data_IF_633788333091
#
_entry.id   IF_633788333091
#
_cell.length_a   1.000
_cell.length_b   1.000
_cell.length_c   1.000
_cell.angle_alpha   90.00
_cell.angle_beta   90.00
_cell.angle_gamma   90.00
#
_symmetry.space_group_name_H-M   'P 1'
#
loop_
_entity.id
_entity.type
_entity.pdbx_description
1 polymer ?
#
# COMPACT_ATOMS: atom_id res chain seq x y z
N UNK A 1 35.28 -3.26 6.69
CA UNK A 1 33.74 -2.63 6.99
C UNK A 1 32.92 -2.56 5.96
N UNK A 2 32.34 -3.40 5.08
CA UNK A 2 31.65 -2.94 4.30
C UNK A 2 30.40 -2.99 4.89
N UNK A 3 29.77 -1.62 4.52
CA UNK A 3 28.21 -0.69 5.10
C UNK A 3 27.28 -1.66 4.41
N UNK A 4 26.96 -2.88 4.23
CA UNK A 4 25.93 -3.09 3.20
C UNK A 4 24.53 -1.83 3.58
N UNK A 5 24.11 -1.33 2.55
CA UNK A 5 23.04 -0.26 2.64
C UNK A 5 22.10 -1.12 2.46
N UNK A 6 21.19 -1.68 3.14
CA UNK A 6 20.53 -2.94 2.97
C UNK A 6 19.08 -1.80 2.45
N UNK A 7 19.14 -1.92 1.00
CA UNK A 7 18.32 -1.15 0.07
C UNK A 7 17.19 -2.04 -0.06
N UNK A 8 16.70 -1.73 0.94
CA UNK A 8 14.55 -2.30 1.10
C UNK A 8 13.72 -1.74 0.01
N UNK A 9 13.70 -2.35 -1.22
CA UNK A 9 12.58 -1.67 -2.12
C UNK A 9 11.09 -1.88 -1.41
N UNK A 10 11.35 -0.10 -1.63
CA UNK A 10 9.88 0.45 -0.64
C UNK A 10 8.34 0.15 -0.83
N UNK A 11 8.30 -1.40 -1.56
CA UNK A 11 7.23 -1.80 -1.90
C UNK A 11 6.58 -3.13 -1.56
N UNK A 12 7.00 -3.48 -0.27
CA UNK A 12 6.20 -4.63 0.38
C UNK A 12 5.23 -5.19 0.07
N UNK A 13 4.03 -4.41 0.08
CA UNK A 13 2.75 -5.04 -0.76
C UNK A 13 2.51 -5.53 -1.71
N UNK A 14 3.35 -5.15 -2.80
CA UNK A 14 3.44 -5.42 -4.15
C UNK A 14 4.13 -6.75 -4.26
N UNK A 15 5.45 -6.71 -3.11
CA UNK A 15 6.41 -8.02 -3.50
C UNK A 15 5.63 -8.87 -2.95
N UNK A 16 4.66 -8.71 -2.01
CA UNK A 16 4.10 -9.99 -1.25
C UNK A 16 2.67 -10.49 -1.66
N UNK A 17 2.08 -9.48 -2.43
CA UNK A 17 1.14 -9.69 -3.23
C UNK A 17 1.07 -10.18 -4.60
N UNK A 18 0.65 -11.11 -4.97
CA UNK A 18 0.37 -11.47 -6.75
C UNK A 18 -0.52 -9.84 -7.36
N UNK A 19 0.16 -9.37 -8.38
CA UNK A 19 -0.63 -8.51 -9.12
C UNK A 19 -2.23 -8.77 -9.48
N UNK A 20 -2.68 -9.71 -9.71
CA UNK A 20 -3.66 -10.39 -10.66
C UNK A 20 -5.03 -10.74 -8.81
N UNK A 21 -4.36 -11.11 -8.18
CA UNK A 21 -4.88 -10.92 -6.17
C UNK A 21 -5.34 -9.59 -6.02
N UNK A 22 -4.15 -8.51 -6.25
CA UNK A 22 -4.72 -7.26 -5.66
C UNK A 22 -5.58 -6.56 -6.59
N UNK A 23 -5.96 -6.62 -7.91
CA UNK A 23 -6.26 -6.31 -9.39
C UNK A 23 -7.71 -6.66 -8.85
N UNK A 24 -7.95 -8.32 -8.92
CA UNK A 24 -9.56 -9.11 -8.34
C UNK A 24 -10.21 -7.95 -6.96
N UNK A 25 -9.18 -7.95 -5.80
CA UNK A 25 -10.12 -7.23 -5.02
C UNK A 25 -9.80 -5.75 -5.17
N UNK A 26 -9.11 -5.20 -5.83
CA UNK A 26 -9.71 -3.87 -5.84
C UNK A 26 -10.70 -3.91 -6.87
N UNK A 27 -10.94 -4.53 -7.73
CA UNK A 27 -11.97 -4.34 -8.38
C UNK A 27 -13.86 -4.83 -8.04
N UNK A 28 -13.74 -5.79 -6.89
CA UNK A 28 -14.75 -6.40 -6.00
C UNK A 28 -14.79 -5.14 -5.03
N UNK A 29 -13.93 -4.39 -4.32
CA UNK A 29 -14.11 -3.20 -3.65
C UNK A 29 -14.67 -2.23 -4.02
N UNK A 30 -14.51 -1.98 -5.70
CA UNK A 30 -14.99 -0.76 -6.24
C UNK A 30 -16.24 -0.75 -7.03
N UNK A 31 -16.88 -2.30 -7.06
CA UNK A 31 -17.98 -2.11 -7.28
C UNK A 31 -19.06 -2.54 -5.88
N UNK A 32 -18.46 -3.17 -4.66
CA UNK A 32 -19.01 -3.11 -3.25
C UNK A 32 -19.41 -1.29 -2.73
N UNK A 33 -18.40 -0.39 -3.42
CA UNK A 33 -18.12 0.69 -2.71
C UNK A 33 -17.37 1.73 -3.62
N UNK A 34 -18.55 1.80 -4.74
CA UNK A 34 -18.62 2.94 -5.67
C UNK A 34 -17.44 4.02 -5.60
N UNK A 35 -18.35 5.18 -4.67
CA UNK A 35 -17.48 6.27 -4.34
C UNK A 35 -16.39 6.42 -3.28
N UNK A 36 -15.54 4.85 -2.94
CA UNK A 36 -14.61 4.49 -2.29
C UNK A 36 -13.40 4.40 -2.93
N UNK A 37 -12.46 4.75 -2.92
CA UNK A 37 -11.09 3.90 -3.42
C UNK A 37 -9.88 3.09 -2.49
N UNK A 38 -9.90 2.02 -2.64
CA UNK A 38 -8.99 0.91 -1.84
C UNK A 38 -7.20 1.39 -2.06
N UNK A 39 -6.59 2.27 -1.19
CA UNK A 39 -5.78 2.82 -0.80
C UNK A 39 -4.26 1.50 -0.25
N UNK A 40 -3.34 1.48 -0.29
CA UNK A 40 -2.21 0.84 0.28
C UNK A 40 -1.05 2.04 0.74
N UNK A 41 -1.08 2.16 1.88
CA UNK A 41 -0.31 3.30 2.51
C UNK A 41 0.93 2.18 3.16
N UNK A 42 1.80 2.36 2.32
CA UNK A 42 3.51 2.63 3.36
C UNK A 42 4.16 3.50 3.44
N UNK A 43 5.14 3.36 4.72
CA UNK A 43 6.04 4.71 4.85
C UNK A 43 7.30 4.58 3.92
N UNK A 44 8.11 5.61 3.81
CA UNK A 44 9.03 5.73 3.04
C UNK A 44 10.17 4.91 3.74
N UNK A 45 11.05 4.31 3.38
CA UNK A 45 12.24 3.37 3.43
C UNK A 45 13.04 4.37 4.69
N UNK A 46 13.17 5.56 4.15
CA UNK A 46 14.00 6.68 4.79
C UNK A 46 13.09 7.45 5.61
N UNK A 47 12.27 7.50 5.91
CA UNK A 47 11.33 8.27 7.19
C UNK A 47 11.78 8.14 8.24
N UNK A 48 11.90 9.33 9.24
CA UNK A 48 11.84 8.87 10.05
C UNK A 48 10.62 8.47 11.39
N UNK A 49 9.36 9.32 10.34
CA UNK A 49 7.62 8.65 10.78
C UNK A 49 8.12 7.34 11.79
N UNK A 50 6.82 7.13 12.47
CA UNK A 50 6.53 5.82 12.58
C UNK A 50 5.92 4.97 11.77
N UNK A 51 6.16 3.62 12.14
CA UNK A 51 4.76 2.90 10.78
C UNK A 51 3.51 3.04 11.88
N UNK A 52 2.31 3.00 10.47
CA UNK A 52 0.86 3.02 10.58
C UNK A 52 0.77 1.64 10.84
N UNK A 53 -0.55 1.64 11.69
CA UNK A 53 -0.85 0.46 12.25
C UNK A 53 -1.85 -0.47 11.29
N UNK A 54 -2.33 0.59 10.71
CA UNK A 54 -2.99 -0.66 9.14
C UNK A 54 -2.57 0.06 7.81
N UNK A 55 -2.74 -0.52 6.89
CA UNK A 55 -1.50 -0.65 5.75
C UNK A 55 -3.54 -0.02 4.37
N UNK A 56 -4.03 -0.61 4.64
CA UNK A 56 -5.32 -0.46 3.95
C UNK A 56 -6.33 0.04 4.41
N UNK A 57 -6.68 0.99 3.13
CA UNK A 57 -7.52 1.76 3.93
C UNK A 57 -8.91 2.24 2.48
N UNK A 58 -9.83 2.46 2.64
CA UNK A 58 -10.84 2.88 2.06
C UNK A 58 -11.47 4.50 2.03
N UNK A 59 -10.76 4.81 1.01
CA UNK A 59 -11.45 6.36 1.19
C UNK A 59 -12.16 7.21 -0.02
N UNK A 60 -13.02 8.19 0.48
CA UNK A 60 -13.72 8.66 -0.38
C UNK A 60 -12.78 9.41 -1.99
N UNK A 61 -13.51 9.41 -3.03
CA UNK A 61 -12.97 9.85 -3.90
C UNK A 61 -12.46 11.21 -3.89
N UNK A 62 -13.76 12.59 -3.31
CA UNK A 62 -13.18 13.93 -3.17
C UNK A 62 -12.49 14.08 -2.20
N UNK A 63 -11.70 12.69 -1.87
CA UNK A 63 -10.71 13.11 -0.56
C UNK A 63 -9.34 13.61 -0.74
N UNK A 64 -8.73 15.26 -0.87
CA UNK A 64 -7.41 16.18 -1.30
C UNK A 64 -6.65 15.74 -0.09
#
# INVERSE_FOLDING_TARGET
>A
METFVNMQNSRIFKTNNPYENGRAEGERIRREYPDRCAVIVERAPDSRIPDLPTKKYLVPTDFT
#
